data_IF_452905230736
#
_entry.id   IF_452905230736
#
_cell.length_a   1.000
_cell.length_b   1.000
_cell.length_c   1.000
_cell.angle_alpha   90.00
_cell.angle_beta   90.00
_cell.angle_gamma   90.00
#
_symmetry.space_group_name_H-M   'P 1'
#
loop_
_entity.id
_entity.type
_entity.pdbx_description
1 polymer ?
#
# COMPACT_ATOMS: atom_id res chain seq x y z
N UNK A 1 -13.35 -12.58 3.90
CA UNK A 1 -14.17 -12.27 2.49
C UNK A 1 -13.56 -13.81 0.84
N UNK A 2 -15.00 -14.57 1.71
CA UNK A 2 -14.92 -15.92 0.48
C UNK A 2 -15.73 -16.00 -0.71
N UNK A 3 -16.39 -15.28 -0.58
CA UNK A 3 -17.20 -14.88 -2.64
C UNK A 3 -17.11 -13.50 -2.93
N UNK A 4 -15.59 -13.69 -3.56
CA UNK A 4 -15.12 -12.07 -4.14
C UNK A 4 -15.10 -12.88 -5.95
N UNK A 5 -15.84 -11.59 -6.30
CA UNK A 5 -15.98 -11.92 -7.72
C UNK A 5 -14.06 -11.56 -8.45
N UNK A 6 -13.82 -11.91 -9.73
CA UNK A 6 -12.55 -11.35 -10.53
C UNK A 6 -13.20 -10.06 -11.02
N UNK A 7 -12.21 -9.11 -10.61
CA UNK A 7 -12.15 -7.91 -10.81
C UNK A 7 -12.89 -7.56 -12.17
N UNK A 8 -11.96 -7.87 -13.31
CA UNK A 8 -13.00 -7.98 -14.85
C UNK A 8 -12.43 -9.44 -14.96
N UNK A 9 -13.81 -10.51 -15.47
CA UNK A 9 -14.47 -11.17 -15.56
C UNK A 9 -13.80 -11.80 -16.95
N UNK A 10 -13.47 -11.36 -17.63
CA UNK A 10 -12.88 -11.31 -19.07
C UNK A 10 -11.97 -11.44 -19.69
N UNK A 11 -10.76 -10.67 -18.40
CA UNK A 11 -9.64 -10.74 -18.35
C UNK A 11 -8.91 -11.92 -18.28
N UNK A 12 -7.97 -12.48 -19.21
CA UNK A 12 -6.95 -13.60 -18.56
C UNK A 12 -6.44 -13.73 -16.99
N UNK A 13 -6.42 -14.85 -16.66
CA UNK A 13 -5.88 -15.01 -15.55
C UNK A 13 -4.42 -14.60 -15.14
N UNK A 14 -3.84 -13.70 -14.26
CA UNK A 14 -2.66 -13.07 -14.42
C UNK A 14 -2.61 -12.00 -13.30
N UNK A 15 -1.40 -11.83 -13.52
CA UNK A 15 -1.09 -10.04 -12.89
C UNK A 15 -2.06 -9.36 -14.01
N UNK A 16 -3.47 -8.31 -12.48
CA UNK A 16 -3.88 -7.48 -13.45
C UNK A 16 -2.91 -6.19 -13.60
N UNK A 17 -2.73 -5.19 -14.55
CA UNK A 17 -2.23 -4.26 -15.16
C UNK A 17 -3.13 -2.98 -15.62
N UNK A 18 -3.37 -2.22 -14.52
CA UNK A 18 -4.39 -0.73 -14.68
C UNK A 18 -3.12 0.12 -14.78
N UNK A 19 -3.24 0.96 -16.40
CA UNK A 19 -2.26 2.46 -16.59
C UNK A 19 -3.05 3.44 -17.28
N UNK A 20 -2.34 4.71 -16.94
CA UNK A 20 -3.35 5.73 -17.30
C UNK A 20 -2.51 7.08 -17.03
N UNK A 21 -3.18 8.22 -17.64
CA UNK A 21 -2.99 9.72 -16.81
C UNK A 21 -3.01 9.45 -15.11
N UNK A 22 -2.69 10.58 -14.48
CA UNK A 22 -3.39 10.94 -12.92
C UNK A 22 -4.57 11.87 -13.42
N UNK A 23 -4.51 12.56 -14.43
CA UNK A 23 -5.98 13.33 -14.53
C UNK A 23 -6.18 13.22 -15.99
N UNK A 24 -7.60 12.83 -16.13
CA UNK A 24 -8.21 13.45 -17.38
C UNK A 24 -8.30 15.29 -17.57
N UNK A 25 -7.42 15.35 -18.74
CA UNK A 25 -6.91 17.14 -19.00
C UNK A 25 -7.58 17.61 -20.05
N UNK A 26 -7.48 17.22 -20.99
CA UNK A 26 -7.90 17.26 -22.59
C UNK A 26 -8.89 16.02 -23.06
N UNK A 27 -9.22 16.08 -23.88
CA UNK A 27 -10.16 14.33 -24.91
C UNK A 27 -8.61 14.25 -25.40
N UNK A 28 -8.24 15.05 -26.38
CA UNK A 28 -6.91 15.35 -27.28
C UNK A 28 -5.90 14.24 -26.17
N UNK A 29 -5.56 14.60 -24.96
CA UNK A 29 -4.66 14.16 -24.15
C UNK A 29 -5.23 12.66 -23.59
N UNK A 30 -6.19 12.83 -23.14
CA UNK A 30 -6.63 11.21 -22.55
C UNK A 30 -6.94 9.77 -23.86
N UNK A 31 -7.40 10.28 -25.10
CA UNK A 31 -7.21 9.28 -26.14
C UNK A 31 -6.25 9.50 -26.42
N UNK A 32 -5.19 9.90 -26.47
CA UNK A 32 -3.90 9.67 -27.14
C UNK A 32 -3.17 8.86 -26.29
N UNK A 33 -2.98 9.05 -24.33
CA UNK A 33 -2.87 8.33 -23.94
C UNK A 33 -3.55 6.78 -23.71
N UNK A 34 -4.53 6.50 -23.75
CA UNK A 34 -5.59 5.92 -23.88
C UNK A 34 -5.14 4.52 -25.18
N UNK A 35 -5.17 5.23 -26.32
CA UNK A 35 -4.11 4.37 -27.62
C UNK A 35 -2.67 3.61 -27.35
N UNK A 36 -2.33 4.66 -26.21
CA UNK A 36 -0.70 3.88 -25.93
C UNK A 36 -0.81 3.31 -25.09
N UNK A 37 -1.35 3.25 -23.89
CA UNK A 37 -1.53 2.32 -23.35
C UNK A 37 -2.27 0.89 -23.64
N UNK A 38 -3.17 0.97 -24.13
CA UNK A 38 -3.88 -0.29 -25.54
C UNK A 38 -3.11 -1.15 -26.09
N UNK A 39 -1.87 0.13 -26.75
CA UNK A 39 -0.76 -0.76 -27.65
C UNK A 39 0.37 -1.37 -26.83
N UNK A 40 0.34 -0.76 -25.76
CA UNK A 40 1.52 -1.83 -24.63
C UNK A 40 1.13 -2.73 -23.67
N UNK A 41 -0.57 -2.98 -24.58
CA UNK A 41 -1.06 -4.41 -24.13
C UNK A 41 -1.73 -4.36 -22.89
N UNK A 42 -2.06 -3.16 -22.02
CA UNK A 42 -2.56 -3.17 -20.96
C UNK A 42 -4.14 -3.11 -21.13
N UNK A 43 -5.69 -3.55 -19.98
CA UNK A 43 -6.68 -3.78 -20.97
C UNK A 43 -6.96 -2.96 -19.94
N UNK A 44 -6.68 -2.32 -18.88
CA UNK A 44 -7.14 -1.74 -18.11
C UNK A 44 -6.88 -0.11 -17.88
N UNK A 45 -7.85 1.05 -18.37
CA UNK A 45 -7.63 2.35 -18.41
C UNK A 45 -7.76 2.88 -17.33
N UNK A 46 -6.86 3.44 -16.54
CA UNK A 46 -7.47 4.71 -15.39
C UNK A 46 -7.00 5.73 -15.72
N UNK A 47 -8.14 7.00 -15.12
CA UNK A 47 -7.76 8.33 -15.49
C UNK A 47 -8.82 9.13 -14.20
N UNK A 48 -8.35 10.03 -13.86
CA UNK A 48 -9.11 10.71 -12.37
C UNK A 48 -9.55 12.03 -13.13
N UNK A 49 -10.88 11.79 -12.94
CA UNK A 49 -11.69 13.00 -13.51
C UNK A 49 -11.92 13.79 -12.31
N UNK A 50 -11.82 13.78 -10.98
CA UNK A 50 -11.76 14.82 -9.97
C UNK A 50 -10.84 14.71 -9.14
N UNK A 51 -9.98 15.59 -8.62
CA UNK A 51 -8.86 15.21 -7.67
C UNK A 51 -8.70 15.96 -6.72
N UNK A 52 -9.33 15.73 -5.14
CA UNK A 52 -9.00 16.00 -4.11
C UNK A 52 -7.77 16.29 -3.73
N UNK A 53 -7.57 18.33 -3.45
CA UNK A 53 -6.38 18.58 -3.70
C UNK A 53 -6.26 18.91 -1.58
N UNK A 54 -5.01 18.86 -1.62
CA UNK A 54 -4.33 19.19 0.09
C UNK A 54 -4.70 20.64 -0.11
N UNK A 55 -4.12 21.60 -1.39
CA UNK A 55 -4.17 22.64 -1.21
C UNK A 55 -5.13 23.37 -2.35
N UNK A 56 -5.82 24.16 -2.06
CA UNK A 56 -6.45 25.07 -3.11
C UNK A 56 -5.97 25.88 -4.48
N UNK A 57 -5.76 26.05 -5.39
CA UNK A 57 -5.08 26.53 -6.78
C UNK A 57 -4.64 25.42 -7.30
N UNK A 58 -4.48 24.01 -7.28
CA UNK A 58 -4.00 23.14 -7.85
C UNK A 58 -5.19 22.52 -9.42
N UNK A 59 -4.65 21.70 -10.18
CA UNK A 59 -5.77 21.53 -10.95
C UNK A 59 -6.54 20.30 -10.36
N UNK A 60 -7.84 21.00 -10.01
CA UNK A 60 -8.84 19.66 -9.30
C UNK A 60 -9.43 18.99 -10.31
N UNK A 61 -9.21 18.63 -11.41
CA UNK A 61 -9.65 17.68 -12.62
C UNK A 61 -10.76 18.42 -13.52
N UNK A 62 -11.38 17.51 -14.52
CA UNK A 62 -12.50 18.13 -15.56
C UNK A 62 -14.02 17.84 -15.11
N UNK A 63 -14.05 17.20 -13.94
CA UNK A 63 -15.05 16.54 -13.55
C UNK A 63 -16.07 15.76 -14.67
N UNK A 64 -17.36 15.79 -14.14
CA UNK A 64 -18.02 15.10 -15.21
C UNK A 64 -17.61 15.50 -16.91
N UNK A 65 -17.08 16.56 -16.99
CA UNK A 65 -16.72 16.70 -18.43
C UNK A 65 -16.02 16.00 -19.28
N UNK A 66 -14.94 15.40 -18.55
CA UNK A 66 -14.02 14.05 -18.98
C UNK A 66 -14.57 13.18 -18.92
N UNK A 67 -16.56 12.87 -18.34
CA UNK A 67 -16.82 11.28 -18.37
C UNK A 67 -16.89 10.56 -19.86
N UNK A 68 -17.56 11.66 -20.70
CA UNK A 68 -17.74 10.98 -22.41
C UNK A 68 -16.41 10.73 -23.03
N UNK A 69 -15.60 11.44 -22.54
CA UNK A 69 -14.04 10.96 -23.46
C UNK A 69 -13.61 9.47 -22.72
N UNK A 70 -13.53 9.06 -21.32
CA UNK A 70 -13.78 8.27 -20.80
C UNK A 70 -14.37 7.11 -21.26
N UNK A 71 -15.49 7.29 -22.08
CA UNK A 71 -16.13 6.53 -22.60
C UNK A 71 -15.85 6.00 -23.77
N UNK A 72 -15.57 7.08 -24.87
CA UNK A 72 -15.25 7.33 -26.04
C UNK A 72 -13.92 6.15 -25.69
N UNK A 73 -13.13 6.35 -25.21
CA UNK A 73 -11.71 5.64 -24.87
C UNK A 73 -11.88 4.17 -24.72
N UNK A 74 -13.19 3.81 -23.84
CA UNK A 74 -13.72 2.37 -23.41
C UNK A 74 -14.07 1.93 -25.09
N UNK A 75 -15.02 2.58 -25.32
CA UNK A 75 -15.69 2.30 -27.03
C UNK A 75 -14.66 1.83 -28.44
N UNK A 76 -13.63 3.07 -27.99
CA UNK A 76 -12.78 3.14 -29.40
C UNK A 76 -11.24 2.20 -29.14
N UNK A 77 -11.32 1.89 -28.14
CA UNK A 77 -10.07 0.77 -28.08
C UNK A 77 -9.94 -0.30 -26.82
N UNK A 78 -11.82 -0.69 -26.77
CA UNK A 78 -11.67 -1.64 -26.18
C UNK A 78 -11.38 -2.16 -24.40
N UNK A 79 -10.85 -0.66 -24.08
CA UNK A 79 -10.20 -1.04 -22.77
C UNK A 79 -11.59 -0.67 -21.72
N UNK A 80 -11.36 -1.59 -20.41
CA UNK A 80 -12.03 -1.56 -19.02
C UNK A 80 -11.51 -0.47 -18.95
N UNK A 81 -12.63 0.74 -18.47
CA UNK A 81 -12.18 2.20 -18.16
C UNK A 81 -12.39 2.37 -16.84
N UNK A 82 -11.88 3.22 -15.79
CA UNK A 82 -11.81 3.29 -14.29
C UNK A 82 -11.75 4.53 -13.79
N UNK A 83 -12.42 5.33 -12.73
CA UNK A 83 -12.17 6.73 -12.47
C UNK A 83 -12.01 7.02 -11.03
N UNK A 84 -11.50 7.90 -10.43
CA UNK A 84 -11.39 8.50 -9.01
C UNK A 84 -12.78 8.79 -8.55
N UNK A 85 -13.11 8.52 -7.33
CA UNK A 85 -14.45 8.75 -6.85
C UNK A 85 -14.11 9.40 -5.23
N UNK A 86 -14.81 9.84 -4.82
CA UNK A 86 -15.12 10.20 -3.09
C UNK A 86 -16.66 10.98 -2.83
N UNK A 87 -17.29 10.88 -3.68
CA UNK A 87 -18.72 11.22 -3.39
C UNK A 87 -20.26 9.96 -3.50
N UNK A 88 -20.79 10.05 -3.14
CA UNK A 88 -22.48 9.39 -4.00
C UNK A 88 -22.36 10.51 -5.14
N UNK A 89 -22.62 11.29 -5.33
CA UNK A 89 -22.94 11.81 -6.61
C UNK A 89 -21.37 11.55 -7.80
N UNK A 90 -20.64 11.24 -6.87
CA UNK A 90 -19.46 10.93 -8.57
C UNK A 90 -19.77 9.40 -8.76
N UNK A 91 -20.62 8.83 -8.02
CA UNK A 91 -20.23 7.24 -8.00
C UNK A 91 -21.95 7.40 -9.13
N UNK A 92 -23.01 8.18 -8.68
CA UNK A 92 -24.12 7.78 -9.81
C UNK A 92 -23.72 8.50 -11.28
N UNK A 93 -23.00 9.52 -11.28
CA UNK A 93 -21.95 10.27 -12.34
C UNK A 93 -21.66 8.69 -13.19
N UNK A 94 -20.23 8.38 -12.72
CA UNK A 94 -19.67 7.10 -12.80
C UNK A 94 -20.93 5.72 -13.87
N UNK A 95 -21.69 5.63 -12.79
CA UNK A 95 -23.06 4.31 -13.36
C UNK A 95 -23.73 5.05 -14.79
N UNK A 96 -24.13 6.28 -14.71
CA UNK A 96 -24.77 7.03 -15.77
C UNK A 96 -23.42 6.90 -17.17
N UNK A 97 -22.40 7.32 -16.65
CA UNK A 97 -21.42 6.92 -18.42
C UNK A 97 -21.18 5.58 -18.22
N UNK A 98 -21.74 4.71 -17.87
CA UNK A 98 -21.66 3.28 -18.54
C UNK A 98 -19.90 2.85 -17.83
N UNK A 99 -19.02 3.50 -17.46
CA UNK A 99 -17.58 2.70 -16.66
C UNK A 99 -17.65 1.58 -15.84
N UNK A 100 -16.64 0.66 -15.98
CA UNK A 100 -16.41 -0.63 -15.76
C UNK A 100 -15.82 -0.34 -14.11
N UNK A 101 -15.47 0.75 -13.70
CA UNK A 101 -15.38 0.47 -12.53
C UNK A 101 -14.54 1.52 -11.68
N UNK A 102 -14.37 1.70 -10.40
CA UNK A 102 -14.04 3.14 -9.83
C UNK A 102 -12.71 2.55 -8.72
N UNK A 103 -11.60 3.72 -8.34
CA UNK A 103 -11.18 3.24 -7.75
C UNK A 103 -11.23 5.18 -6.30
N UNK A 104 -11.58 4.25 -5.05
CA UNK A 104 -11.32 5.35 -3.82
C UNK A 104 -10.12 5.94 -3.33
N UNK A 105 -9.95 7.15 -3.65
CA UNK A 105 -8.38 7.88 -2.64
C UNK A 105 -8.09 7.64 -1.75
N UNK A 106 -6.91 7.13 -1.44
CA UNK A 106 -6.50 7.47 0.39
C UNK A 106 -6.75 8.61 1.20
N UNK A 107 -7.27 9.51 0.34
CA UNK A 107 -7.78 10.93 1.62
C UNK A 107 -9.02 10.76 2.04
N UNK A 108 -10.04 9.90 0.56
CA UNK A 108 -11.73 9.60 1.25
C UNK A 108 -11.28 8.09 1.83
N UNK A 109 -10.48 6.99 1.57
CA UNK A 109 -10.04 6.14 2.59
C UNK A 109 -10.26 6.02 3.79
N UNK A 110 -9.36 7.55 4.41
CA UNK A 110 -9.63 7.67 5.51
C UNK A 110 -10.36 7.97 6.71
N UNK A 111 -11.47 8.19 5.61
CA UNK A 111 -13.22 9.04 6.07
C UNK A 111 -14.21 7.48 5.94
N UNK A 112 -14.53 7.34 7.39
CA UNK A 112 -15.38 5.78 7.96
C UNK A 112 -17.05 6.51 7.18
N UNK A 113 -16.94 7.43 7.35
CA UNK A 113 -18.89 8.58 7.20
C UNK A 113 -18.74 8.61 5.50
N UNK A 114 -17.53 9.46 5.03
CA UNK A 114 -17.57 8.97 3.25
C UNK A 114 -17.35 7.61 2.97
N UNK A 115 -16.51 6.58 3.19
CA UNK A 115 -16.62 5.36 2.81
C UNK A 115 -18.37 4.44 3.10
N UNK A 116 -18.92 4.96 3.69
CA UNK A 116 -20.23 4.85 4.02
C UNK A 116 -21.33 5.41 3.04
N UNK A 117 -21.47 5.98 3.01
CA UNK A 117 -22.30 6.82 2.08
C UNK A 117 -21.60 6.34 0.56
N UNK A 118 -20.32 6.06 0.39
CA UNK A 118 -20.08 5.69 -0.62
C UNK A 118 -20.61 4.03 -0.84
N UNK A 119 -20.18 2.59 -0.08
CA UNK A 119 -20.96 2.04 0.14
C UNK A 119 -22.12 1.46 -0.59
N UNK A 120 -23.02 2.79 0.56
CA UNK A 120 -24.52 2.44 0.23
C UNK A 120 -24.77 2.94 -1.01
N UNK A 121 -24.48 3.98 -1.52
CA UNK A 121 -24.69 4.45 -2.75
C UNK A 121 -23.96 3.17 -4.59
N UNK A 122 -23.02 1.96 -3.56
CA UNK A 122 -22.47 1.45 -4.80
C UNK A 122 -23.80 0.04 -4.25
N UNK A 123 -24.93 0.08 -3.71
CA UNK A 123 -25.35 -0.91 -3.20
C UNK A 123 -26.02 -1.65 -4.66
N UNK A 124 -26.63 -2.54 -4.82
CA UNK A 124 -26.68 -3.57 -6.08
C UNK A 124 -26.00 -3.15 -7.29
N UNK A 125 -24.85 -2.66 -7.26
CA UNK A 125 -24.15 -2.56 -8.20
C UNK A 125 -23.33 -3.33 -8.27
N UNK A 126 -22.93 -4.11 -9.68
CA UNK A 126 -21.57 -4.80 -10.18
C UNK A 126 -20.48 -4.37 -10.52
N UNK A 127 -20.09 -3.41 -10.25
CA UNK A 127 -19.12 -2.34 -10.24
C UNK A 127 -17.68 -2.85 -10.15
N UNK A 128 -16.21 -2.90 -10.60
CA UNK A 128 -14.97 -3.24 -9.68
C UNK A 128 -15.01 -1.21 -9.05
N UNK A 129 -13.95 -2.32 -7.76
CA UNK A 129 -13.92 -1.15 -6.90
C UNK A 129 -12.57 -1.38 -6.67
N UNK A 130 -11.61 -0.11 -6.28
CA UNK A 130 -10.27 -0.43 -6.18
C UNK A 130 -10.59 0.54 -4.73
N UNK A 131 -9.88 0.10 -3.80
CA UNK A 131 -9.36 0.86 -2.21
C UNK A 131 -8.10 1.16 -2.15
N UNK A 132 -7.75 2.32 -2.11
CA UNK A 132 -6.38 2.69 -1.94
C UNK A 132 -6.31 2.88 -0.33
N UNK A 133 -5.02 2.14 0.03
CA UNK A 133 -4.48 2.33 1.42
C UNK A 133 -4.81 4.10 1.91
N UNK A 134 -5.31 4.07 2.88
CA UNK A 134 -5.49 5.34 3.91
C UNK A 134 -3.76 6.04 4.06
N UNK A 135 -3.95 7.74 4.33
CA UNK A 135 -2.70 8.56 3.66
C UNK A 135 -1.98 7.35 5.59
N UNK A 136 -2.16 7.37 6.40
CA UNK A 136 -1.50 6.68 7.40
C UNK A 136 -1.53 5.34 7.79
N UNK A 137 -0.55 5.15 8.01
CA UNK A 137 -0.15 3.09 7.81
C UNK A 137 -0.90 2.63 9.01
N UNK A 138 -2.27 2.53 9.08
CA UNK A 138 -3.08 1.82 9.74
C UNK A 138 -3.72 1.11 9.05
N UNK A 139 -3.78 -0.17 9.37
CA UNK A 139 -4.47 -1.89 8.61
C UNK A 139 -5.44 -1.52 8.96
N UNK A 140 -5.90 -1.31 9.96
CA UNK A 140 -7.48 -1.65 10.51
C UNK A 140 -8.31 -0.52 10.21
N UNK A 141 -8.03 0.77 9.79
CA UNK A 141 -8.71 1.52 8.72
C UNK A 141 -8.89 1.40 7.40
N UNK A 142 -7.58 0.68 6.83
CA UNK A 142 -7.58 0.61 5.23
C UNK A 142 -8.74 -1.16 5.12
N UNK A 143 -8.37 -2.12 6.18
CA UNK A 143 -9.59 -3.02 6.27
C UNK A 143 -11.10 -2.90 6.16
N UNK A 144 -11.43 -1.93 7.66
CA UNK A 144 -12.57 -1.37 7.64
C UNK A 144 -13.27 -1.13 6.46
N UNK A 145 -12.69 -0.12 5.66
CA UNK A 145 -12.73 0.58 4.51
C UNK A 145 -13.36 -0.57 4.12
N UNK A 146 -12.60 -1.04 3.26
CA UNK A 146 -12.80 -3.14 2.32
C UNK A 146 -14.58 -3.28 2.96
N UNK A 147 -14.10 -3.79 4.19
CA UNK A 147 -15.36 -4.68 4.93
C UNK A 147 -16.67 -3.77 4.79
N UNK A 148 -16.59 -2.37 4.83
CA UNK A 148 -17.69 -1.54 4.79
C UNK A 148 -18.34 -1.63 3.18
N UNK A 149 -17.38 -1.86 1.84
CA UNK A 149 -17.85 -1.96 1.23
C UNK A 149 -18.69 -3.64 0.34
N UNK A 150 -17.91 -4.55 1.36
CA UNK A 150 -18.08 -5.95 1.56
C UNK A 150 -19.53 -5.84 1.71
N UNK A 151 -19.64 -6.00 2.71
CA UNK A 151 -20.99 -5.92 3.77
C UNK A 151 -21.86 -5.19 2.99
N UNK A 152 -21.83 -3.76 2.08
CA UNK A 152 -22.83 -3.51 1.18
C UNK A 152 -23.20 -4.60 0.09
N UNK A 153 -22.26 -6.00 -0.34
CA UNK A 153 -22.44 -6.47 -1.09
C UNK A 153 -21.92 -6.74 -2.48
N UNK A 154 -20.90 -5.31 -2.29
CA UNK A 154 -19.71 -5.12 -3.60
C UNK A 154 -18.99 -6.71 -3.21
N UNK A 155 -18.70 -7.41 -4.65
CA UNK A 155 -17.96 -8.20 -4.93
C UNK A 155 -16.48 -8.24 -5.69
N UNK A 156 -17.09 -7.53 -6.49
CA UNK A 156 -15.63 -7.30 -7.19
C UNK A 156 -14.68 -6.13 -6.90
N UNK A 157 -13.85 -6.58 -5.65
CA UNK A 157 -13.40 -5.42 -4.85
C UNK A 157 -11.67 -5.71 -4.99
N UNK A 158 -10.74 -5.44 -4.97
CA UNK A 158 -9.57 -5.05 -4.59
C UNK A 158 -8.96 -4.06 -3.86
N UNK A 159 -7.42 -3.77 -3.20
CA UNK A 159 -6.95 -3.58 -2.34
C UNK A 159 -5.76 -2.81 -3.48
N UNK A 160 -5.48 -1.17 -3.33
CA UNK A 160 -4.08 -0.84 -3.85
C UNK A 160 -3.03 -0.13 -2.92
N UNK A 161 -2.22 -0.74 -2.70
CA UNK A 161 -0.94 0.03 -2.27
C UNK A 161 -0.19 0.89 -2.73
N UNK A 162 -0.47 2.12 -2.52
CA UNK A 162 0.45 3.59 -2.71
C UNK A 162 1.17 4.12 -2.07
N UNK A 163 1.73 3.68 -0.89
CA UNK A 163 3.08 3.80 -0.12
C UNK A 163 2.04 4.76 1.45
N UNK A 164 2.27 5.39 2.41
CA UNK A 164 1.68 6.38 3.20
C UNK A 164 2.47 7.40 3.37
N UNK A 165 2.41 8.19 4.19
CA UNK A 165 3.16 9.30 4.30
C UNK A 165 3.89 9.56 5.69
N UNK A 166 5.07 10.37 5.50
CA UNK A 166 6.18 10.35 6.43
C UNK A 166 6.51 11.49 6.62
N UNK A 167 7.00 11.62 8.00
CA UNK A 167 7.81 13.11 8.48
C UNK A 167 8.94 12.67 8.04
N UNK A 168 9.30 11.57 8.05
CA UNK A 168 11.12 11.02 7.98
C UNK A 168 11.35 11.49 6.00
N UNK A 169 12.89 11.96 6.22
CA UNK A 169 13.43 11.96 4.92
C UNK A 169 13.16 10.52 4.16
N UNK A 170 13.08 10.47 3.03
CA UNK A 170 13.10 8.84 2.45
C UNK A 170 12.97 9.51 0.98
N UNK A 171 13.61 8.29 0.22
CA UNK A 171 14.06 8.68 -1.12
C UNK A 171 12.52 8.37 -1.91
N UNK A 172 11.72 8.11 -1.08
CA UNK A 172 10.13 8.21 -1.66
C UNK A 172 9.49 9.22 -1.40
N UNK A 173 7.63 9.52 -2.29
CA UNK A 173 6.92 10.53 -1.85
C UNK A 173 6.06 10.22 -0.80
N UNK A 174 5.91 9.06 -1.01
CA UNK A 174 5.11 8.22 0.15
C UNK A 174 6.16 6.85 0.95
N UNK A 175 6.35 6.78 1.51
CA UNK A 175 6.73 5.45 2.61
C UNK A 175 6.21 4.50 1.73
N UNK A 176 7.17 2.60 1.62
CA UNK A 176 6.43 1.82 1.34
C UNK A 176 5.54 0.90 2.66
N UNK A 177 6.15 0.87 3.74
CA UNK A 177 5.87 0.27 4.54
C UNK A 177 4.99 -1.11 4.49
N UNK A 178 6.11 -1.95 3.81
CA UNK A 178 5.06 -2.98 3.35
C UNK A 178 4.67 -4.19 4.13
N UNK A 179 5.06 -4.30 5.67
CA UNK A 179 4.03 -4.45 6.70
C UNK A 179 3.06 -4.59 6.16
N UNK A 180 2.47 -3.36 6.30
CA UNK A 180 0.97 -3.22 6.36
C UNK A 180 -0.43 -3.70 5.19
N UNK A 181 0.61 -3.74 3.79
CA UNK A 181 0.06 -4.60 2.61
C UNK A 181 0.02 -6.07 3.08
N UNK A 182 0.93 -6.42 3.46
CA UNK A 182 1.48 -7.97 3.50
C UNK A 182 0.45 -7.98 5.25
N UNK A 183 0.25 -7.24 5.90
CA UNK A 183 -0.69 -7.51 7.35
C UNK A 183 -2.03 -7.36 6.88
N UNK A 184 -2.45 -6.64 5.85
CA UNK A 184 -3.68 -6.78 5.39
C UNK A 184 -3.97 -8.17 4.13
N UNK A 185 -3.16 -8.42 3.58
CA UNK A 185 -3.25 -9.93 3.09
C UNK A 185 -3.39 -11.06 3.51
N UNK A 186 -2.96 -11.12 5.10
CA UNK A 186 -2.82 -12.02 5.92
C UNK A 186 -4.22 -12.25 6.38
N UNK A 187 -5.00 -10.93 6.60
CA UNK A 187 -6.48 -10.84 7.33
C UNK A 187 -7.56 -10.81 6.59
N UNK A 188 -6.84 -10.61 5.10
CA UNK A 188 -8.09 -10.85 3.77
C UNK A 188 -7.05 -11.65 2.69
N UNK A 189 -6.93 -12.95 3.08
CA UNK A 189 -6.24 -13.74 2.12
C UNK A 189 -6.47 -13.83 0.43
N UNK A 190 -8.50 -13.85 0.08
CA UNK A 190 -9.14 -13.61 -0.94
C UNK A 190 -8.89 -12.25 -1.80
N UNK A 191 -8.54 -11.00 -1.13
CA UNK A 191 -8.36 -9.74 -1.15
C UNK A 191 -7.44 -9.44 -2.27
N UNK A 192 -7.61 -9.48 -3.90
CA UNK A 192 -6.34 -8.69 -4.48
C UNK A 192 -5.48 -7.73 -4.43
N UNK A 193 -4.44 -7.80 -4.02
CA UNK A 193 -3.63 -6.29 -3.86
C UNK A 193 -2.37 -5.72 -4.98
N UNK A 194 -2.96 -4.85 -5.61
CA UNK A 194 -2.31 -4.02 -6.68
C UNK A 194 -1.30 -3.20 -5.75
N UNK A 195 -0.20 -2.84 -6.36
CA UNK A 195 0.57 -1.72 -5.84
C UNK A 195 0.77 -0.48 -7.24
N UNK A 196 0.25 0.10 -6.65
CA UNK A 196 1.14 1.69 -7.17
C UNK A 196 2.11 2.65 -7.15
N UNK A 197 3.05 2.12 -7.94
CA UNK A 197 4.83 2.25 -7.59
C UNK A 197 4.97 3.58 -7.84
N UNK A 198 3.78 4.32 -8.80
CA UNK A 198 3.98 5.81 -9.59
C UNK A 198 3.90 6.36 -8.09
N UNK A 199 3.09 6.70 -7.37
CA UNK A 199 2.43 7.47 -6.20
C UNK A 199 3.67 6.80 -4.81
N UNK A 200 3.94 6.04 -4.77
CA UNK A 200 5.33 5.22 -3.83
C UNK A 200 6.36 6.07 -3.86
N UNK A 201 7.22 5.99 -5.60
CA UNK A 201 8.15 6.74 -5.99
C UNK A 201 8.30 8.13 -5.77
N UNK A 202 6.54 9.20 -6.52
CA UNK A 202 6.72 10.43 -6.67
C UNK A 202 7.71 11.04 -7.69
N UNK A 203 8.23 9.90 -8.68
CA UNK A 203 9.33 9.82 -9.75
C UNK A 203 9.77 8.55 -10.45
N UNK A 204 9.75 9.14 -12.08
CA UNK A 204 10.17 8.23 -13.03
C UNK A 204 10.54 6.85 -12.01
N UNK A 205 12.46 7.59 -12.43
CA UNK A 205 13.00 6.39 -11.62
C UNK A 205 12.81 5.31 -10.74
N UNK A 206 12.11 5.51 -10.03
CA UNK A 206 11.54 4.61 -8.72
C UNK A 206 10.58 3.73 -9.05
N UNK A 207 9.89 3.62 -10.57
CA UNK A 207 8.51 3.40 -10.97
C UNK A 207 8.63 1.71 -11.18
N UNK A 208 9.65 1.28 -12.16
CA UNK A 208 10.28 0.01 -12.30
C UNK A 208 10.86 -0.90 -10.72
N UNK A 209 11.92 -0.21 -10.28
CA UNK A 209 12.41 -0.92 -8.74
C UNK A 209 11.33 -1.17 -7.98
N UNK A 210 10.25 -0.45 -7.58
CA UNK A 210 8.99 -0.24 -6.79
C UNK A 210 8.20 -1.55 -7.59
N UNK A 211 7.90 -1.51 -8.64
CA UNK A 211 7.00 -2.40 -9.56
C UNK A 211 7.61 -3.58 -9.26
N UNK A 212 8.97 -4.16 -9.54
CA UNK A 212 10.05 -5.65 -9.42
C UNK A 212 9.51 -5.81 -7.90
N UNK A 213 9.54 -4.86 -7.22
CA UNK A 213 9.71 -5.50 -5.49
C UNK A 213 8.24 -5.46 -5.13
N UNK A 214 7.32 -5.23 -5.45
CA UNK A 214 5.48 -4.88 -5.12
C UNK A 214 5.02 -6.63 -5.48
N UNK A 215 5.82 -7.31 -7.09
CA UNK A 215 5.25 -8.42 -7.76
C UNK A 215 6.62 -9.17 -6.87
N UNK A 216 7.33 -9.17 -6.30
CA UNK A 216 8.68 -10.03 -5.47
C UNK A 216 7.57 -10.22 -4.37
N UNK A 217 6.91 -9.54 -3.95
CA UNK A 217 6.12 -9.23 -2.55
C UNK A 217 4.49 -10.38 -2.86
N UNK A 218 4.79 -11.11 -4.12
CA UNK A 218 3.36 -11.57 -4.24
C UNK A 218 2.39 -10.72 -4.38
N UNK A 219 2.17 -9.84 -5.20
CA UNK A 219 1.05 -8.75 -5.01
C UNK A 219 0.84 -9.17 -6.52
N UNK A 220 -0.61 -9.04 -6.46
CA UNK A 220 -1.48 -9.37 -7.58
C UNK A 220 -1.28 -8.64 -9.15
N UNK A 221 -0.59 -7.63 -8.78
CA UNK A 221 -0.94 -6.45 -9.86
C UNK A 221 -0.57 -4.97 -9.64
N UNK A 222 -0.41 -4.12 -11.00
CA UNK A 222 0.00 -2.94 -10.67
C UNK A 222 -0.71 -2.32 -11.33
N UNK A 223 -0.61 -0.39 -10.65
CA UNK A 223 -1.65 1.02 -11.09
C UNK A 223 -0.46 1.75 -11.35
N UNK A 224 -0.15 1.90 -12.75
CA UNK A 224 0.92 3.09 -13.04
C UNK A 224 0.26 4.28 -13.92
N UNK A 225 1.04 5.07 -13.73
CA UNK A 225 1.00 6.79 -13.93
C UNK A 225 1.39 6.96 -15.70
N UNK A 226 0.57 6.67 -16.33
CA UNK A 226 0.91 6.57 -17.82
C UNK A 226 0.49 8.05 -18.24
N UNK A 227 1.12 8.82 -19.40
CA UNK A 227 0.94 10.30 -19.49
C UNK A 227 1.32 10.00 -21.44
N UNK A 228 0.91 10.36 -22.63
CA UNK A 228 1.50 11.02 -23.43
C UNK A 228 2.45 11.84 -23.55
N UNK A 229 2.20 12.66 -22.64
CA UNK A 229 3.45 13.75 -22.49
C UNK A 229 3.70 14.09 -21.10
N UNK A 230 4.06 13.23 -20.22
CA UNK A 230 4.26 13.38 -18.58
C UNK A 230 5.08 14.67 -18.47
N UNK A 231 5.43 15.83 -19.29
CA UNK A 231 6.19 16.56 -18.70
C UNK A 231 5.26 17.91 -18.84
N UNK A 232 4.31 18.05 -19.57
CA UNK A 232 2.84 18.30 -19.90
C UNK A 232 1.74 18.21 -18.87
N UNK A 233 1.65 17.18 -18.45
CA UNK A 233 1.09 17.28 -17.43
C UNK A 233 0.49 18.05 -16.10
N UNK A 234 -0.78 18.43 -15.89
CA UNK A 234 -1.27 19.26 -15.35
C UNK A 234 -1.28 19.04 -13.59
N UNK A 235 -1.03 17.27 -13.26
CA UNK A 235 -0.73 16.94 -12.18
C UNK A 235 0.22 15.33 -12.02
N UNK A 236 0.75 15.77 -11.16
CA UNK A 236 1.90 14.48 -10.82
C UNK A 236 2.95 14.28 -11.91
N UNK A 237 3.14 15.53 -12.92
CA UNK A 237 3.70 15.23 -13.94
C UNK A 237 5.22 14.01 -13.32
N UNK A 238 6.01 14.22 -12.76
CA UNK A 238 7.39 14.11 -12.43
C UNK A 238 7.03 12.19 -12.11
N UNK A 239 6.16 11.75 -12.36
CA UNK A 239 6.04 10.13 -11.62
C UNK A 239 5.27 9.38 -12.72
N UNK A 240 4.96 10.14 -13.65
CA UNK A 240 4.04 9.32 -15.07
C UNK A 240 5.23 9.21 -15.96
N UNK A 241 5.44 7.99 -16.45
CA UNK A 241 5.91 7.18 -17.85
C UNK A 241 5.60 7.58 -18.94
N UNK A 242 5.81 7.25 -19.93
CA UNK A 242 5.38 7.64 -21.51
C UNK A 242 4.76 6.08 -21.47
N UNK A 243 4.09 6.31 -22.49
CA UNK A 243 3.20 4.52 -22.74
C UNK A 243 4.47 3.71 -23.27
N UNK A 244 5.13 4.15 -24.55
CA UNK A 244 6.57 3.40 -24.20
C UNK A 244 6.89 2.82 -23.29
N UNK A 245 7.33 3.92 -22.66
CA UNK A 245 8.49 3.30 -21.18
C UNK A 245 7.57 1.82 -20.62
N UNK A 246 5.86 2.43 -20.63
CA UNK A 246 5.12 1.35 -19.87
C UNK A 246 5.41 0.13 -20.05
N UNK A 247 5.76 -0.10 -22.04
CA UNK A 247 5.51 -1.07 -22.49
C UNK A 247 7.14 -1.51 -22.00
N UNK A 248 7.58 -0.84 -22.29
CA UNK A 248 9.64 -1.46 -21.93
C UNK A 248 9.17 -1.64 -20.08
N UNK A 249 9.05 -1.29 -19.50
CA UNK A 249 8.69 -1.66 -18.10
C UNK A 249 8.11 -3.09 -18.09
N UNK A 250 6.72 -2.97 -18.33
CA UNK A 250 5.91 -4.56 -18.42
C UNK A 250 6.59 -5.60 -19.06
N UNK A 251 7.32 -5.45 -20.06
CA UNK A 251 8.46 -6.92 -20.37
C UNK A 251 9.77 -6.90 -19.85
N UNK A 252 9.97 -6.12 -19.23
CA UNK A 252 11.14 -6.30 -18.19
C UNK A 252 10.91 -7.02 -16.88
N UNK A 253 9.54 -7.07 -16.49
CA UNK A 253 8.92 -6.97 -15.48
C UNK A 253 9.47 -9.08 -15.04
N UNK A 254 10.50 -9.20 -14.11
CA UNK A 254 9.90 -11.05 -13.63
C UNK A 254 9.07 -11.19 -12.84
N UNK A 255 8.40 -12.00 -13.03
CA UNK A 255 6.88 -12.43 -12.52
C UNK A 255 7.14 -13.88 -11.76
N UNK A 256 7.34 -14.05 -10.60
CA UNK A 256 7.57 -14.83 -9.44
C UNK A 256 6.79 -15.64 -9.64
N UNK A 257 6.78 -17.00 -9.56
CA UNK A 257 5.72 -17.72 -9.10
C UNK A 257 5.70 -18.35 -7.86
N UNK A 258 5.05 -18.74 -7.42
CA UNK A 258 4.74 -19.49 -5.74
C UNK A 258 5.31 -21.11 -6.30
N UNK A 259 6.57 -21.01 -5.85
CA UNK A 259 7.18 -22.48 -5.78
C UNK A 259 5.67 -23.37 -5.69
N UNK A 260 5.93 -24.72 -6.70
CA UNK A 260 5.23 -25.96 -6.68
C UNK A 260 5.16 -26.76 -5.67
N UNK A 261 6.48 -27.08 -4.68
CA UNK A 261 6.93 -28.07 -3.91
C UNK A 261 7.37 -26.90 -2.62
N UNK A 262 7.01 -26.90 -1.33
CA UNK A 262 7.07 -26.24 0.38
C UNK A 262 8.00 -27.06 0.07
N UNK A 263 8.45 -28.36 -0.05
CA UNK A 263 9.37 -29.21 0.31
C UNK A 263 11.03 -28.56 0.25
N UNK A 264 11.58 -27.51 -0.97
CA UNK A 264 12.72 -27.06 -1.14
C UNK A 264 12.98 -25.74 -0.16
N UNK A 265 11.67 -24.96 0.41
CA UNK A 265 12.43 -24.23 1.51
C UNK A 265 12.05 -24.34 2.76
N UNK A 266 11.50 -26.19 3.34
CA UNK A 266 11.41 -26.82 4.75
C UNK A 266 12.38 -26.55 5.69
N UNK A 267 13.55 -27.03 4.86
CA UNK A 267 14.65 -27.08 5.89
C UNK A 267 14.85 -25.67 6.63
N UNK A 268 15.33 -24.70 5.40
CA UNK A 268 15.64 -23.52 5.97
C UNK A 268 14.35 -22.46 6.77
N UNK A 269 12.75 -23.42 6.73
CA UNK A 269 12.33 -22.58 7.29
C UNK A 269 12.22 -23.20 9.41
N UNK A 270 12.56 -24.21 9.48
CA UNK A 270 12.73 -24.93 10.37
C UNK A 270 13.91 -24.74 10.91
N UNK A 271 14.91 -24.01 10.13
CA UNK A 271 15.84 -23.62 10.80
C UNK A 271 15.64 -21.99 11.47
N UNK A 272 14.97 -21.33 10.54
CA UNK A 272 14.41 -20.02 11.25
C UNK A 272 14.34 -20.13 11.81
N UNK A 273 13.05 -20.91 12.56
CA UNK A 273 11.90 -21.54 13.48
C UNK A 273 12.74 -22.23 14.27
N UNK A 274 13.86 -22.65 14.60
CA UNK A 274 15.26 -22.70 15.42
C UNK A 274 16.04 -21.97 16.16
N UNK A 275 15.71 -20.78 14.98
CA UNK A 275 16.69 -19.12 15.11
C UNK A 275 15.67 -18.39 16.16
N UNK A 276 14.34 -18.73 16.05
CA UNK A 276 13.27 -17.41 16.36
C UNK A 276 13.18 -18.20 17.93
N UNK A 277 13.25 -19.51 18.19
CA UNK A 277 12.52 -20.15 19.34
C UNK A 277 14.13 -19.66 20.25
N UNK A 278 15.57 -20.07 20.11
CA UNK A 278 16.40 -19.36 20.80
C UNK A 278 16.37 -17.74 20.71
N UNK A 279 16.06 -16.88 20.11
CA UNK A 279 15.75 -15.49 20.44
C UNK A 279 14.76 -14.99 21.19
N UNK A 280 13.53 -16.07 21.41
CA UNK A 280 12.59 -15.41 22.56
C UNK A 280 13.06 -16.20 23.81
N UNK A 281 13.95 -17.43 24.07
CA UNK A 281 14.68 -17.81 25.25
C UNK A 281 15.49 -16.78 25.52
N UNK A 282 16.46 -16.18 24.79
CA UNK A 282 17.08 -15.07 24.97
C UNK A 282 16.45 -13.77 25.75
N UNK A 283 15.09 -13.48 24.86
CA UNK A 283 14.41 -11.98 25.45
C UNK A 283 14.13 -12.44 26.26
N UNK A 284 13.43 -13.88 26.76
CA UNK A 284 12.82 -14.36 28.20
C UNK A 284 14.00 -14.07 29.40
N UNK A 285 15.30 -14.57 29.35
CA UNK A 285 16.10 -14.62 30.08
C UNK A 285 16.56 -12.79 30.32
N UNK A 286 17.04 -12.02 29.23
CA UNK A 286 16.80 -11.05 29.37
C UNK A 286 16.02 -9.79 29.77
N UNK A 287 14.93 -10.40 29.94
CA UNK A 287 13.52 -9.82 30.90
C UNK A 287 13.21 -10.30 32.37
N UNK A 288 14.56 -11.31 32.67
CA UNK A 288 14.17 -11.92 33.63
C UNK A 288 15.45 -10.62 34.87
N UNK A 289 16.65 -10.53 33.88
CA UNK A 289 17.37 -9.43 34.43
C UNK A 289 16.92 -8.24 34.28
N UNK A 290 15.77 -7.85 33.76
CA UNK A 290 15.15 -6.38 33.90
C UNK A 290 14.21 -6.50 35.29
N UNK A 291 13.68 -7.56 35.15
CA UNK A 291 12.93 -7.68 36.41
C UNK A 291 13.81 -7.77 37.95
N UNK A 292 14.84 -8.50 37.78
CA UNK A 292 15.88 -8.46 39.04
C UNK A 292 16.82 -6.85 39.11
N UNK A 293 16.77 -6.00 38.53
CA UNK A 293 16.73 -4.59 37.94
C UNK A 293 15.99 -3.53 38.73
N UNK A 294 15.11 -3.92 38.33
CA UNK A 294 13.19 -3.28 38.77
C UNK A 294 13.34 -3.51 40.54
N UNK A 295 13.58 -4.45 41.10
CA UNK A 295 13.73 -5.16 42.30
C UNK A 295 14.55 -4.01 43.21
N UNK A 296 16.03 -4.28 42.32
CA UNK A 296 17.15 -3.76 43.32
C UNK A 296 16.86 -2.27 42.76
N UNK A 297 16.47 -1.91 42.02
CA UNK A 297 15.94 0.50 41.90
C UNK A 297 14.89 0.59 42.74
N UNK A 298 14.19 -0.63 43.06
CA UNK A 298 12.43 -0.07 44.22
C UNK A 298 13.18 -0.48 45.54
N UNK A 299 14.48 -0.82 45.79
CA UNK A 299 15.07 -1.45 47.11
C UNK A 299 15.77 -0.40 47.86
N UNK A 300 16.02 0.34 46.49
CA UNK A 300 17.02 1.91 46.65
C UNK A 300 16.51 2.80 46.38
N UNK A 301 15.54 3.36 45.94
CA UNK A 301 14.61 4.16 45.53
C UNK A 301 15.21 4.60 44.79
N UNK A 302 15.67 4.38 43.49
CA UNK A 302 16.53 4.67 42.05
C UNK A 302 15.12 5.03 40.83
N UNK A 303 14.98 6.09 40.13
CA UNK A 303 14.39 6.20 38.99
C UNK A 303 14.79 4.85 38.05
N UNK A 304 13.44 4.21 37.60
CA UNK A 304 13.31 3.17 36.69
C UNK A 304 14.42 3.40 34.96
N UNK A 305 13.88 4.73 34.38
CA UNK A 305 14.79 4.75 33.61
C UNK A 305 16.13 5.87 33.90
N UNK A 306 17.23 4.96 32.96
CA UNK A 306 18.81 5.91 32.69
C UNK A 306 18.83 5.84 31.46
N UNK A 307 18.41 7.39 30.69
CA UNK A 307 18.74 7.84 29.46
C UNK A 307 19.82 7.66 29.19
N UNK A 308 21.18 7.70 29.75
CA UNK A 308 22.18 8.16 29.39
C UNK A 308 22.53 6.43 29.09
N UNK A 309 22.24 5.50 29.83
CA UNK A 309 22.69 3.94 29.67
C UNK A 309 22.06 3.14 28.53
N UNK A 310 20.70 4.06 28.47
CA UNK A 310 20.28 3.39 26.81
C UNK A 310 20.77 4.02 25.94
N UNK A 311 21.28 4.63 25.95
CA UNK A 311 21.65 5.83 24.61
C UNK A 311 23.07 4.97 24.19
N UNK A 312 23.84 4.40 25.28
CA UNK A 312 25.30 3.70 24.99
C UNK A 312 24.66 2.35 24.53
N UNK A 313 23.72 1.51 25.16
CA UNK A 313 23.68 0.36 24.29
C UNK A 313 23.19 0.31 23.16
N UNK A 314 22.39 1.34 22.63
CA UNK A 314 21.66 1.56 21.40
C UNK A 314 22.86 1.96 20.78
N UNK A 315 24.16 3.07 20.82
CA UNK A 315 25.31 3.07 20.05
C UNK A 315 26.13 1.54 19.96
N UNK A 316 26.25 1.35 20.59
CA UNK A 316 27.00 0.08 21.38
C UNK A 316 26.40 -1.78 19.87
N UNK A 317 25.31 -1.67 20.24
CA UNK A 317 24.50 -2.37 19.33
C UNK A 317 24.52 -2.19 17.96
N UNK A 318 24.10 -1.42 17.20
CA UNK A 318 24.37 -0.48 16.18
C UNK A 318 25.96 -0.83 15.38
N UNK A 319 26.66 -0.33 16.06
CA UNK A 319 28.04 -0.27 15.83
C UNK A 319 28.61 -2.00 15.52
N UNK A 320 27.77 -3.09 16.80
CA UNK A 320 28.20 -4.52 16.49
C UNK A 320 27.61 -5.22 15.22
N UNK A 321 26.11 -4.44 14.77
CA UNK A 321 24.95 -4.74 13.78
C UNK A 321 25.53 -4.19 12.67
N UNK A 322 26.37 -3.45 12.40
CA UNK A 322 27.36 -3.00 11.25
C UNK A 322 28.46 -3.83 10.57
N UNK A 323 28.93 -4.33 11.79
CA UNK A 323 30.12 -5.93 11.38
C UNK A 323 29.62 -6.71 11.37
N UNK A 324 27.95 -7.25 11.31
CA UNK A 324 27.36 -7.92 11.15
C UNK A 324 26.42 -8.29 10.03
N UNK A 325 26.70 -7.11 8.91
CA UNK A 325 25.86 -7.01 7.66
C UNK A 325 24.19 -6.59 8.43
N UNK A 326 24.15 -6.30 9.55
CA UNK A 326 22.87 -6.11 10.10
C UNK A 326 22.54 -4.46 9.74
N UNK A 327 20.69 -4.23 9.26
CA UNK A 327 20.54 -2.67 9.41
C UNK A 327 21.13 -1.67 10.83
N UNK A 328 21.61 -0.97 11.05
CA UNK A 328 21.45 0.15 11.58
C UNK A 328 20.14 0.62 12.13
N UNK A 329 19.15 0.58 11.64
CA UNK A 329 17.88 1.38 11.59
C UNK A 329 17.06 -0.04 11.95
N UNK A 330 17.13 -1.49 11.29
CA UNK A 330 16.65 -2.48 11.96
C UNK A 330 16.99 -2.83 13.49
N UNK A 331 18.42 -2.69 13.43
CA UNK A 331 18.68 -2.93 15.24
C UNK A 331 18.61 -1.76 16.12
N UNK A 332 18.50 -0.63 15.55
CA UNK A 332 17.47 0.86 16.43
C UNK A 332 16.09 0.29 16.80
N UNK A 333 15.32 0.25 15.77
CA UNK A 333 13.97 -0.58 15.87
C UNK A 333 13.73 -1.85 17.29
N UNK A 334 14.53 -2.67 17.02
CA UNK A 334 14.29 -4.08 18.02
C UNK A 334 14.98 -3.36 19.24
N UNK A 335 16.28 -2.72 19.26
CA UNK A 335 16.66 -2.61 20.88
C UNK A 335 15.51 -1.33 21.27
N UNK A 336 14.83 -0.60 20.96
CA UNK A 336 14.37 0.22 21.28
C UNK A 336 13.18 -0.79 21.97
N UNK A 337 12.29 -1.09 20.86
CA UNK A 337 11.11 -2.34 21.59
C UNK A 337 11.83 -2.79 22.94
N UNK A 338 12.84 -3.52 22.83
CA UNK A 338 13.34 -4.41 23.89
C UNK A 338 13.22 -3.27 25.35
N UNK A 339 14.01 -2.06 24.87
CA UNK A 339 14.07 -1.36 26.37
C UNK A 339 12.79 -1.59 26.76
N UNK A 340 11.62 -0.43 25.56
CA UNK A 340 10.24 -0.17 25.87
C UNK A 340 9.76 -1.37 26.94
N UNK A 341 10.19 -2.08 26.56
CA UNK A 341 9.40 -4.06 27.25
C UNK A 341 9.99 -3.79 28.93
N UNK A 342 11.71 -3.53 28.55
CA UNK A 342 12.18 -3.88 30.11
C UNK A 342 12.29 -2.48 30.78
N UNK A 343 11.60 -1.14 30.59
CA UNK A 343 10.70 -0.38 31.36
C UNK A 343 9.53 -0.70 31.93
N UNK A 344 8.30 -0.86 30.83
CA UNK A 344 7.47 -1.82 31.46
C UNK A 344 7.94 -3.14 32.71
N UNK A 345 8.81 -4.15 32.43
CA UNK A 345 8.91 -5.12 33.47
C UNK A 345 9.13 -4.40 34.50
N UNK A 346 10.10 -3.45 34.45
CA UNK A 346 10.01 -2.50 35.91
C UNK A 346 9.54 -2.06 36.38
N UNK A 347 8.68 -1.43 35.73
CA UNK A 347 7.89 -0.62 36.58
C UNK A 347 6.49 -1.40 37.03
N UNK A 348 6.39 -2.20 36.47
CA UNK A 348 5.24 -3.51 37.13
C UNK A 348 5.71 -4.00 38.23
N UNK A 349 7.08 -4.40 38.28
CA UNK A 349 7.95 -4.80 39.70
C UNK A 349 7.34 -3.64 40.42
N UNK A 350 7.60 -2.27 40.08
CA UNK A 350 7.36 -1.54 41.50
C UNK A 350 6.28 -1.10 41.67
N UNK A 351 4.88 -1.59 41.25
CA UNK A 351 3.91 -2.04 41.33
C UNK A 351 3.11 -3.06 41.87
N UNK A 352 3.79 -4.14 42.34
CA UNK A 352 3.77 -5.69 42.89
C UNK A 352 2.53 -6.44 41.75
N UNK A 353 2.66 -5.47 40.46
CA UNK A 353 1.75 -6.26 39.28
C UNK A 353 2.72 -7.95 39.03
N UNK A 354 3.19 -8.05 39.34
CA UNK A 354 4.22 -9.67 38.72
C UNK A 354 4.55 -9.88 40.35
N UNK A 355 4.32 -11.02 40.89
CA UNK A 355 4.73 -11.83 41.64
C UNK A 355 5.30 -13.15 40.79
#
# INVERSE_FOLDING_TARGET
>A
MKDLNPIFSDLASGSLYIAGPCSAESREQLLATALGVHNAGVQVFRAGVWKPRTRPGSFEGMGREALPWLREAKERYGLHVITEVATPEHIEQVLKAGLDGVWIGARTTTNPFAMQEIADALRGTDIAILVKNPVSPDVDLWSGAIERLYNSGIRRLAAVHRGFGTHQTTPYRNAPHWSVPIELHRRMPELPILSDPSHIGGRRELVQPLAQEALDLGFDGLMIECHAAPDKALSDARQQITPEALGELLHSLILRRTPVTQDALRDYRLHIDSLDSRLLELLAERMGVAREIGEYKRAHAMAVVQHDRFNELLLAAEAKAEKMGISKHFVHQIFSAIHEESVRQQVAVERDEIR
#
